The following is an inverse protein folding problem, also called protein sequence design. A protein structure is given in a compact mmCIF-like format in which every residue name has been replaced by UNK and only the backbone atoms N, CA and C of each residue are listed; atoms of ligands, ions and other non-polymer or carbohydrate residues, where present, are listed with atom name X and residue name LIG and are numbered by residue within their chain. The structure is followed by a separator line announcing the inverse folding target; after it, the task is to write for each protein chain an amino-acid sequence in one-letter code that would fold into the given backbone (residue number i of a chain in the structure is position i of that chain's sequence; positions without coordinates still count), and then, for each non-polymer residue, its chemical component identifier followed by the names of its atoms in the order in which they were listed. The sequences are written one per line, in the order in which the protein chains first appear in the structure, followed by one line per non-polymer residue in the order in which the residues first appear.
data_IF_894256941454
#
_entry.id   IF_894256941454
#
_cell.length_a   1.000
_cell.length_b   1.000
_cell.length_c   1.000
_cell.angle_alpha   90.00
_cell.angle_beta   90.00
_cell.angle_gamma   90.00
#
_symmetry.space_group_name_H-M   'P 1'
#
loop_
_entity.id
_entity.type
_entity.pdbx_description
1 polymer ?
#
# COMPACT_ATOMS: atom_id res chain seq x y z
N UNK A 1 55.82 -87.23 13.40
CA UNK A 1 56.54 -87.05 14.05
C UNK A 1 55.16 -85.62 14.79
N UNK A 2 55.20 -85.84 16.10
CA UNK A 2 54.77 -84.89 16.88
C UNK A 2 54.28 -83.64 16.86
N UNK A 3 52.55 -83.86 17.60
CA UNK A 3 52.53 -83.05 18.54
C UNK A 3 52.41 -82.08 19.59
N UNK A 4 52.08 -81.33 19.43
CA UNK A 4 51.15 -80.55 20.74
C UNK A 4 49.83 -79.66 20.21
N UNK A 5 48.17 -80.12 20.91
CA UNK A 5 47.83 -79.26 21.88
C UNK A 5 47.60 -78.16 22.38
N UNK A 6 46.50 -77.45 23.07
CA UNK A 6 45.46 -77.94 23.42
C UNK A 6 44.90 -76.13 23.98
N UNK A 7 43.09 -76.61 24.14
CA UNK A 7 42.28 -76.05 24.79
C UNK A 7 41.98 -74.26 24.64
N UNK A 8 40.65 -73.96 25.24
CA UNK A 8 39.23 -74.57 25.48
C UNK A 8 38.29 -73.69 25.22
N UNK A 9 37.21 -73.99 24.82
CA UNK A 9 35.80 -74.87 25.72
C UNK A 9 35.34 -73.51 26.67
N UNK A 10 34.49 -72.68 27.03
CA UNK A 10 32.67 -73.37 26.73
C UNK A 10 31.46 -72.13 26.57
N UNK A 11 30.56 -72.38 26.14
CA UNK A 11 29.33 -72.63 26.28
C UNK A 11 28.17 -71.67 27.12
N UNK A 12 27.52 -71.28 26.06
CA UNK A 12 25.67 -71.51 26.46
C UNK A 12 25.71 -70.89 27.69
N UNK A 13 24.11 -70.37 27.44
CA UNK A 13 22.90 -70.84 26.89
C UNK A 13 21.68 -69.29 27.22
N UNK A 14 21.24 -69.48 25.76
CA UNK A 14 19.78 -69.91 25.62
C UNK A 14 18.97 -69.31 26.47
N UNK A 15 17.71 -68.30 25.93
CA UNK A 15 16.51 -68.58 25.24
C UNK A 15 15.48 -67.13 24.65
N UNK A 16 15.55 -67.41 23.85
CA UNK A 16 14.35 -67.48 23.25
C UNK A 16 12.85 -66.32 24.17
N UNK A 17 12.04 -65.32 23.49
CA UNK A 17 11.30 -65.92 22.40
C UNK A 17 10.66 -64.84 22.16
N UNK A 18 10.52 -64.21 20.46
CA UNK A 18 9.69 -64.57 19.75
C UNK A 18 8.55 -64.13 19.66
N UNK A 19 7.81 -63.48 18.51
CA UNK A 19 6.58 -62.73 18.22
C UNK A 19 6.31 -61.40 18.56
N UNK A 20 5.89 -60.49 17.16
CA UNK A 20 5.02 -60.37 16.20
C UNK A 20 4.03 -60.08 16.00
N UNK A 21 3.47 -59.26 15.80
CA UNK A 21 1.81 -59.20 14.88
C UNK A 21 1.43 -57.66 15.80
N UNK A 22 1.29 -56.53 15.09
CA UNK A 22 0.64 -55.98 13.34
C UNK A 22 -1.04 -55.60 13.88
N UNK A 23 -1.60 -54.92 13.35
CA UNK A 23 -2.87 -53.87 13.22
C UNK A 23 -3.64 -53.07 14.18
N UNK A 24 -3.59 -52.14 14.37
CA UNK A 24 -4.51 -51.54 13.41
C UNK A 24 -6.02 -51.34 13.31
N UNK A 25 -6.50 -49.72 13.71
CA UNK A 25 -7.49 -49.86 13.68
C UNK A 25 -8.57 -49.57 15.21
N UNK A 26 -9.17 -48.47 15.84
CA UNK A 26 -10.62 -48.44 17.11
C UNK A 26 -10.65 -46.72 16.89
N UNK A 27 -11.76 -46.54 15.73
CA UNK A 27 -12.71 -45.12 15.84
C UNK A 27 -13.61 -45.31 17.25
N UNK A 28 -13.76 -44.43 17.61
CA UNK A 28 -15.18 -43.74 18.61
C UNK A 28 -14.92 -42.42 19.87
N UNK A 29 -15.34 -41.72 19.22
CA UNK A 29 -15.62 -40.78 20.05
C UNK A 29 -16.44 -39.04 19.27
N UNK A 30 -17.31 -39.22 18.54
CA UNK A 30 -18.23 -37.63 18.57
C UNK A 30 -19.05 -37.43 19.77
N UNK A 31 -19.43 -36.26 19.79
CA UNK A 31 -20.36 -35.91 20.61
C UNK A 31 -19.99 -35.38 22.10
N UNK A 32 -20.22 -34.31 21.96
CA UNK A 32 -20.72 -33.20 21.71
C UNK A 32 -19.46 -31.65 21.21
N UNK A 33 -19.96 -31.01 20.13
CA UNK A 33 -20.00 -29.73 20.25
C UNK A 33 -20.42 -28.87 18.58
N UNK A 34 -21.99 -29.01 18.38
CA UNK A 34 -22.38 -28.43 17.30
C UNK A 34 -22.90 -26.68 18.02
N UNK A 35 -22.15 -26.03 17.21
CA UNK A 35 -22.03 -24.67 17.11
C UNK A 35 -20.84 -24.04 17.37
N UNK A 36 -19.97 -23.65 16.77
CA UNK A 36 -18.76 -23.09 16.34
C UNK A 36 -17.98 -22.35 15.51
N UNK A 37 -19.01 -22.65 14.03
CA UNK A 37 -18.57 -23.12 12.69
C UNK A 37 -19.25 -21.90 11.80
N UNK A 38 -20.00 -20.91 11.98
CA UNK A 38 -20.30 -19.42 11.27
C UNK A 38 -19.68 -18.37 11.75
N UNK A 39 -18.26 -17.82 13.31
CA UNK A 39 -18.12 -17.17 13.70
C UNK A 39 -16.53 -16.51 13.09
N UNK A 40 -15.83 -17.51 12.39
CA UNK A 40 -14.63 -17.22 11.90
C UNK A 40 -14.32 -16.31 11.03
N UNK A 41 -14.85 -16.96 10.01
CA UNK A 41 -14.67 -16.15 8.21
C UNK A 41 -15.22 -14.37 9.04
N UNK A 42 -16.49 -14.02 10.19
CA UNK A 42 -16.30 -12.58 10.11
C UNK A 42 -15.55 -11.76 10.93
N UNK A 43 -14.66 -12.27 11.76
CA UNK A 43 -13.72 -11.90 12.81
C UNK A 43 -12.46 -11.30 12.07
N UNK A 44 -12.30 -12.00 10.74
CA UNK A 44 -10.85 -12.01 10.13
C UNK A 44 -11.23 -10.75 9.06
N UNK A 45 -12.46 -10.50 8.15
CA UNK A 45 -13.21 -9.25 8.03
C UNK A 45 -13.71 -8.12 8.39
N UNK A 46 -13.93 -8.68 10.11
CA UNK A 46 -14.01 -7.61 11.12
C UNK A 46 -12.48 -6.73 11.08
N UNK A 47 -11.76 -7.52 10.88
CA UNK A 47 -9.98 -6.25 11.39
C UNK A 47 -10.18 -5.80 10.36
N UNK A 48 -10.14 -6.40 8.88
CA UNK A 48 -9.75 -5.68 7.66
C UNK A 48 -10.46 -3.90 7.27
N UNK A 49 -11.93 -3.93 7.64
CA UNK A 49 -12.75 -2.84 7.43
C UNK A 49 -12.67 -1.51 8.73
N UNK A 50 -12.64 -2.07 9.73
CA UNK A 50 -11.90 -0.57 10.84
C UNK A 50 -10.51 0.07 10.75
N UNK A 51 -9.34 -1.06 9.84
CA UNK A 51 -8.00 -0.72 9.73
C UNK A 51 -8.05 0.57 8.55
N UNK A 52 -9.06 0.80 7.55
CA UNK A 52 -8.97 1.87 6.18
C UNK A 52 -8.80 3.18 6.61
N UNK A 53 -9.44 3.90 7.58
CA UNK A 53 -9.75 5.34 7.96
C UNK A 53 -8.71 5.71 9.32
N UNK A 54 -8.35 4.62 10.16
CA UNK A 54 -7.53 4.85 11.46
C UNK A 54 -6.07 4.44 10.74
N UNK A 55 -6.22 4.00 9.69
CA UNK A 55 -4.71 3.66 9.68
C UNK A 55 -4.00 4.77 8.59
N UNK A 56 -5.32 5.60 7.68
CA UNK A 56 -4.13 6.70 7.46
C UNK A 56 -3.13 7.16 8.13
N UNK A 57 -3.93 8.12 9.16
CA UNK A 57 -2.79 8.64 10.18
C UNK A 57 -2.41 7.99 11.30
N UNK A 58 -2.42 6.51 11.63
CA UNK A 58 -1.70 5.75 12.45
C UNK A 58 -0.21 5.94 11.29
N UNK A 59 -0.37 5.38 10.02
CA UNK A 59 0.74 5.03 9.17
C UNK A 59 1.86 6.20 9.08
N UNK A 60 1.28 7.36 9.31
CA UNK A 60 2.08 8.69 9.01
C UNK A 60 2.03 8.75 10.42
N UNK A 61 3.83 9.20 10.18
CA UNK A 61 4.67 9.01 12.00
C UNK A 61 4.58 10.86 12.03
N UNK A 62 4.09 11.47 13.47
CA UNK A 62 4.26 12.88 13.40
C UNK A 62 5.86 13.11 13.54
N UNK A 63 5.50 14.39 13.41
CA UNK A 63 7.19 15.17 13.41
C UNK A 63 7.72 14.70 14.80
N UNK A 64 6.85 15.07 15.59
CA UNK A 64 7.52 14.87 17.52
C UNK A 64 8.28 13.77 17.69
N UNK A 65 8.74 12.51 16.82
CA UNK A 65 9.43 11.85 17.16
C UNK A 65 10.32 11.16 15.79
N UNK A 66 11.03 12.33 15.42
CA UNK A 66 11.26 12.07 13.86
C UNK A 66 12.96 11.70 15.29
N UNK A 67 13.52 11.27 13.77
CA UNK A 67 14.84 10.07 14.06
C UNK A 67 16.07 11.01 13.96
N UNK A 68 17.31 11.67 14.25
CA UNK A 68 18.02 12.81 14.08
C UNK A 68 18.45 12.50 12.17
N UNK A 69 18.83 13.57 11.71
CA UNK A 69 18.95 13.76 10.57
C UNK A 69 19.78 13.34 10.11
N UNK A 70 20.11 12.50 8.85
CA UNK A 70 21.42 12.08 8.34
C UNK A 70 21.77 10.58 9.45
N UNK A 71 21.45 10.00 9.59
CA UNK A 71 21.22 8.99 10.29
C UNK A 71 20.78 7.75 9.72
N UNK A 72 21.03 6.84 9.86
CA UNK A 72 20.34 5.46 9.15
C UNK A 72 19.40 5.05 9.52
N UNK A 73 18.70 5.88 10.91
CA UNK A 73 17.28 5.53 11.73
C UNK A 73 16.32 6.53 10.88
N UNK A 74 16.69 7.74 10.60
CA UNK A 74 16.05 8.89 9.25
C UNK A 74 15.77 8.65 8.10
N UNK A 75 16.90 8.09 7.63
CA UNK A 75 16.78 7.44 6.19
C UNK A 75 15.38 6.30 5.99
N UNK A 76 15.59 5.16 7.13
CA UNK A 76 14.78 3.93 6.99
C UNK A 76 13.45 4.52 7.63
N UNK A 77 13.52 5.65 8.31
CA UNK A 77 11.87 6.47 8.38
C UNK A 77 11.50 6.85 7.12
N UNK A 78 12.30 7.80 6.07
CA UNK A 78 11.89 8.54 5.65
C UNK A 78 11.84 7.58 4.63
N UNK A 79 12.34 6.71 4.51
CA UNK A 79 11.55 5.36 3.21
C UNK A 79 10.34 4.97 3.21
N UNK A 80 9.98 4.41 5.15
CA UNK A 80 8.93 4.10 5.23
C UNK A 80 7.69 5.24 5.14
N UNK A 81 7.83 6.52 5.09
CA UNK A 81 6.62 7.51 5.22
C UNK A 81 6.69 7.94 3.51
N UNK A 82 7.41 7.98 3.26
CA UNK A 82 7.69 7.80 1.70
C UNK A 82 6.59 6.95 0.72
N UNK A 83 6.88 5.52 1.19
CA UNK A 83 5.79 4.74 0.72
C UNK A 83 4.48 4.77 0.81
N UNK A 84 4.26 4.85 2.63
CA UNK A 84 2.75 5.85 2.48
C UNK A 84 2.29 6.34 1.59
N UNK A 85 2.92 7.59 1.68
CA UNK A 85 2.54 8.89 1.22
C UNK A 85 2.50 8.38 -0.28
N UNK A 86 3.26 7.96 -1.16
CA UNK A 86 3.42 7.33 -2.43
C UNK A 86 2.03 6.45 -2.50
N UNK A 87 1.72 5.33 -1.68
CA UNK A 87 1.05 4.36 -1.93
C UNK A 87 -0.86 5.24 -1.83
N UNK A 88 -0.85 6.69 -1.13
CA UNK A 88 -2.01 7.36 -1.44
C UNK A 88 -2.08 7.91 -2.49
N UNK A 89 -0.86 9.04 -3.21
CA UNK A 89 -0.78 9.97 -3.90
C UNK A 89 -0.79 9.10 -5.23
N UNK A 90 -0.47 8.03 -5.21
CA UNK A 90 -0.62 6.90 -6.63
C UNK A 90 -1.63 6.31 -6.63
N UNK A 91 -2.06 5.77 -5.52
CA UNK A 91 -3.43 4.74 -5.60
C UNK A 91 -4.30 4.87 -5.23
N UNK A 92 -5.88 4.90 -5.39
CA UNK A 92 -6.74 4.19 -4.54
C UNK A 92 -7.50 3.02 -4.24
N UNK A 93 -7.06 2.32 -3.24
CA UNK A 93 -7.20 0.88 -2.65
C UNK A 93 -6.14 -0.09 -3.95
N UNK A 94 -5.09 0.30 -4.36
CA UNK A 94 -3.94 -0.38 -5.19
C UNK A 94 -4.36 -0.27 -6.46
N UNK A 95 -5.09 0.47 -6.55
CA UNK A 95 -5.47 1.21 -8.55
C UNK A 95 -5.51 2.02 -8.96
N UNK A 96 -5.51 2.94 -9.83
CA UNK A 96 -5.35 3.83 -10.91
C UNK A 96 -6.09 4.27 -12.11
N UNK A 97 -6.87 5.41 -12.40
CA UNK A 97 -7.54 5.29 -13.57
C UNK A 97 -6.11 4.95 -14.87
N UNK A 98 -6.32 4.66 -15.94
CA UNK A 98 -4.99 4.62 -16.74
C UNK A 98 -5.30 5.62 -17.43
N UNK A 99 -6.57 6.39 -17.85
CA UNK A 99 -6.59 7.64 -18.26
C UNK A 99 -6.03 9.15 -17.65
N UNK A 100 -5.45 8.80 -16.34
CA UNK A 100 -4.85 9.50 -15.29
C UNK A 100 -3.68 10.20 -15.64
N UNK A 101 -3.33 10.26 -16.85
CA UNK A 101 -2.07 11.13 -17.41
C UNK A 101 -1.66 12.76 -16.77
N UNK A 102 -0.30 12.96 -16.71
CA UNK A 102 0.19 14.36 -16.24
C UNK A 102 1.13 15.08 -17.44
N UNK A 103 0.93 16.10 -17.87
CA UNK A 103 2.08 16.86 -19.00
C UNK A 103 3.49 17.42 -17.56
N UNK A 104 4.09 17.54 -18.12
CA UNK A 104 5.23 18.47 -17.19
C UNK A 104 4.71 19.95 -16.52
N UNK A 105 4.87 19.84 -15.20
CA UNK A 105 4.38 21.11 -14.99
C UNK A 105 3.16 20.97 -14.08
N UNK A 106 2.59 19.72 -14.25
CA UNK A 106 0.98 19.59 -13.70
C UNK A 106 0.70 19.26 -12.34
N UNK A 107 0.56 19.18 -11.53
CA UNK A 107 0.01 18.78 -10.08
C UNK A 107 -1.49 19.29 -9.95
N UNK A 108 -2.08 18.71 -8.56
CA UNK A 108 -3.41 18.71 -8.24
C UNK A 108 -3.19 18.45 -6.60
N UNK A 109 -3.88 18.88 -6.14
CA UNK A 109 -3.97 18.94 -4.12
C UNK A 109 -5.34 18.66 -3.97
N UNK A 110 -5.37 17.33 -2.84
CA UNK A 110 -6.18 16.78 -2.70
C UNK A 110 -6.46 17.16 -1.44
N UNK A 111 -7.81 17.11 -0.62
CA UNK A 111 -8.44 17.34 0.78
C UNK A 111 -8.77 15.95 1.03
N UNK A 112 -8.39 15.73 2.02
CA UNK A 112 -8.28 14.04 2.70
C UNK A 112 -9.44 14.03 3.49
N UNK A 113 -10.50 13.23 3.90
CA UNK A 113 -11.37 13.26 5.13
C UNK A 113 -12.20 11.98 5.18
N UNK A 114 -12.56 11.60 6.49
CA UNK A 114 -13.27 10.37 6.48
C UNK A 114 -15.05 10.96 6.07
N UNK A 115 -15.42 9.37 5.76
CA UNK A 115 -16.55 9.85 4.96
C UNK A 115 -17.97 10.52 6.41
N UNK A 116 -18.00 9.98 7.15
CA UNK A 116 -18.69 11.51 7.95
C UNK A 116 -18.03 12.59 8.18
N UNK A 117 -16.87 13.45 7.73
CA UNK A 117 -16.69 14.58 7.51
C UNK A 117 -15.39 14.22 8.51
N UNK A 118 -14.24 13.86 9.29
CA UNK A 118 -13.78 14.22 10.19
C UNK A 118 -12.36 13.79 9.68
N UNK A 119 -11.07 14.24 10.49
CA UNK A 119 -9.81 14.48 10.00
C UNK A 119 -9.59 12.88 9.39
N UNK A 120 -8.88 13.12 8.43
CA UNK A 120 -8.07 11.94 7.97
C UNK A 120 -6.57 11.87 8.42
N UNK A 121 -6.11 11.00 8.57
CA UNK A 121 -4.29 11.53 9.08
C UNK A 121 -3.52 12.51 8.40
N UNK A 122 -4.18 13.09 6.99
CA UNK A 122 -3.34 13.84 6.29
C UNK A 122 -4.83 15.00 6.16
N UNK A 123 -4.08 16.18 6.31
CA UNK A 123 -5.58 17.47 5.87
C UNK A 123 -5.30 17.37 4.03
N UNK A 124 -3.79 17.57 3.49
CA UNK A 124 -3.72 17.75 2.15
C UNK A 124 -2.58 16.98 1.51
N UNK A 125 -3.11 16.85 0.53
CA UNK A 125 -1.79 15.64 -0.05
C UNK A 125 -1.54 16.48 -1.93
N UNK A 126 -1.01 16.86 -2.60
CA UNK A 126 0.05 17.15 -3.82
C UNK A 126 0.18 16.35 -4.28
N UNK A 127 0.24 15.88 -5.74
CA UNK A 127 0.86 15.58 -6.52
C UNK A 127 1.76 16.00 -7.47
N UNK A 128 2.62 16.13 -8.34
CA UNK A 128 2.95 17.10 -9.42
C UNK A 128 3.40 16.34 -9.67
N UNK A 129 3.93 15.83 -11.51
CA UNK A 129 4.62 15.45 -12.31
C UNK A 129 5.68 16.73 -13.03
N UNK A 130 6.99 16.58 -12.19
CA UNK A 130 7.85 17.61 -12.44
C UNK A 130 8.67 17.78 -14.14
N UNK A 131 8.90 16.65 -14.29
CA UNK A 131 9.57 16.12 -15.95
C UNK A 131 9.46 14.83 -16.20
N UNK A 132 10.19 15.00 -17.48
CA UNK A 132 11.10 13.66 -18.15
C UNK A 132 12.13 13.77 -17.84
N UNK A 133 12.90 12.85 -17.40
CA UNK A 133 14.75 12.88 -17.62
C UNK A 133 14.95 11.92 -18.83
N UNK A 134 15.74 12.75 -19.33
CA UNK A 134 16.62 12.29 -20.98
C UNK A 134 16.82 10.56 -21.11
N UNK A 135 16.83 9.72 -20.16
CA UNK A 135 16.80 8.19 -20.36
C UNK A 135 15.26 7.77 -19.93
N UNK A 136 14.09 8.92 -19.70
CA UNK A 136 12.92 8.13 -19.87
C UNK A 136 12.49 8.02 -18.63
N UNK A 137 13.09 8.25 -17.66
CA UNK A 137 12.37 8.34 -16.17
C UNK A 137 11.95 9.61 -15.78
N UNK A 138 10.91 9.47 -14.56
CA UNK A 138 10.16 10.53 -14.54
C UNK A 138 10.35 11.14 -13.38
N UNK A 139 10.32 12.56 -12.98
CA UNK A 139 10.37 13.11 -11.80
C UNK A 139 8.91 13.37 -10.90
N UNK A 140 9.08 12.97 -9.96
CA UNK A 140 8.00 13.54 -8.98
C UNK A 140 7.52 13.88 -7.99
N UNK A 141 6.81 14.95 -7.71
CA UNK A 141 6.67 15.36 -6.12
C UNK A 141 5.26 15.04 -5.82
N UNK A 142 5.75 14.64 -4.22
CA UNK A 142 4.31 14.36 -3.26
C UNK A 142 4.75 15.46 -1.96
N UNK A 143 3.82 16.13 -2.13
CA UNK A 143 3.82 16.86 -0.77
C UNK A 143 2.84 16.86 0.41
N UNK A 144 2.47 16.59 1.71
CA UNK A 144 1.65 16.31 2.21
C UNK A 144 1.77 17.13 3.44
N UNK A 145 0.37 17.76 4.06
CA UNK A 145 0.29 18.77 5.18
C UNK A 145 -1.16 17.97 5.87
N UNK A 146 0.15 17.56 7.54
CA UNK A 146 -0.93 16.97 8.42
C UNK A 146 -0.15 18.08 9.89
N UNK A 147 -1.89 18.94 10.02
CA UNK A 147 -1.38 20.25 10.89
C UNK A 147 -0.50 21.42 10.23
N UNK A 148 0.48 21.61 11.41
CA UNK A 148 1.56 22.56 10.82
C UNK A 148 2.88 21.84 10.49
N UNK A 149 2.82 20.32 10.20
CA UNK A 149 3.90 19.33 9.50
C UNK A 149 3.87 19.51 8.00
N UNK A 150 5.04 19.78 7.23
CA UNK A 150 4.86 19.85 5.68
C UNK A 150 5.48 18.47 5.41
N UNK A 151 5.80 17.26 4.87
CA UNK A 151 6.57 16.46 4.03
C UNK A 151 6.41 16.53 2.84
N UNK A 152 7.84 16.68 2.24
CA UNK A 152 8.55 16.64 0.35
C UNK A 152 9.24 15.61 0.21
N UNK A 153 8.63 14.79 -0.70
CA UNK A 153 9.59 14.44 -1.49
C UNK A 153 9.22 14.29 -3.09
N UNK A 154 10.55 14.39 -3.60
CA UNK A 154 10.48 14.07 -5.15
C UNK A 154 11.50 12.84 -5.12
N UNK A 155 11.01 12.28 -6.34
CA UNK A 155 11.38 11.00 -6.57
C UNK A 155 11.64 10.67 -8.05
N UNK A 156 12.55 10.09 -8.55
CA UNK A 156 12.68 9.93 -9.69
C UNK A 156 12.09 8.50 -9.98
N UNK A 157 11.14 8.22 -11.18
CA UNK A 157 10.39 6.61 -11.29
C UNK A 157 10.77 6.45 -12.42
N UNK A 158 11.48 4.97 -12.17
CA UNK A 158 11.35 4.61 -13.44
C UNK A 158 9.61 3.97 -13.97
N UNK A 159 8.84 4.18 -15.37
CA UNK A 159 7.60 4.03 -15.34
C UNK A 159 7.77 2.73 -15.91
N UNK A 160 8.72 1.94 -16.86
CA UNK A 160 8.31 0.72 -17.81
C UNK A 160 9.16 -0.14 -16.32
N UNK A 161 9.54 -0.38 -14.99
CA UNK A 161 10.20 -1.23 -13.74
C UNK A 161 8.89 -0.72 -12.97
N UNK A 162 8.35 0.60 -12.79
CA UNK A 162 7.44 0.66 -11.49
C UNK A 162 8.57 0.89 -10.15
N UNK A 163 9.66 1.18 -10.53
CA UNK A 163 10.40 1.39 -9.27
C UNK A 163 10.91 2.99 -9.11
N UNK A 164 10.94 3.25 -7.62
CA UNK A 164 11.86 4.53 -7.43
C UNK A 164 13.39 4.28 -7.73
N UNK A 165 13.87 5.55 -8.34
CA UNK A 165 15.59 4.67 -8.65
C UNK A 165 16.50 6.29 -7.75
N UNK A 166 15.45 7.00 -7.41
CA UNK A 166 15.97 7.88 -6.66
C UNK A 166 15.15 8.63 -6.26
N UNK A 167 15.55 9.20 -4.43
CA UNK A 167 14.71 9.97 -3.67
C UNK A 167 15.20 10.96 -3.07
N UNK A 168 14.94 11.80 -2.95
CA UNK A 168 15.18 13.41 -1.89
C UNK A 168 14.09 13.83 -1.37
N UNK A 169 13.98 13.95 -0.09
CA UNK A 169 13.26 14.15 0.74
C UNK A 169 13.34 15.84 1.66
N UNK A 170 12.20 15.97 2.71
CA UNK A 170 12.53 17.03 3.29
C UNK A 170 11.32 16.80 4.57
N UNK A 171 11.54 16.85 5.76
CA UNK A 171 10.74 16.48 6.75
C UNK A 171 10.46 17.55 7.67
N UNK A 172 9.39 17.71 8.33
CA UNK A 172 8.52 18.76 8.62
C UNK A 172 9.63 19.90 9.72
N UNK A 173 11.30 19.32 9.97
CA UNK A 173 11.76 20.74 10.73
C UNK A 173 12.93 20.76 9.50
N UNK A 174 12.15 21.09 8.45
CA UNK A 174 13.20 21.55 7.34
C UNK A 174 14.35 20.71 6.60
N UNK A 175 14.76 19.54 7.13
CA UNK A 175 16.36 18.73 6.84
C UNK A 175 15.70 17.94 5.79
N UNK A 176 16.98 18.76 4.69
CA UNK A 176 16.58 18.07 3.38
C UNK A 176 17.67 17.16 3.19
N UNK A 177 17.49 16.23 2.75
CA UNK A 177 18.65 14.88 2.20
C UNK A 177 17.95 13.77 1.07
N UNK A 178 19.34 13.18 0.45
CA UNK A 178 18.96 12.16 -0.39
C UNK A 178 18.87 10.77 0.46
N UNK A 179 17.54 10.40 0.14
CA UNK A 179 17.12 8.80 1.05
C UNK A 179 17.48 7.80 0.27
N UNK A 180 18.17 6.69 0.57
CA UNK A 180 19.14 5.42 -0.12
C UNK A 180 17.70 4.88 -0.54
N UNK A 181 17.22 4.39 -1.70
CA UNK A 181 16.13 3.67 -1.93
C UNK A 181 17.07 1.98 -2.34
N UNK A 182 16.77 1.08 -2.43
CA UNK A 182 16.92 -0.09 -3.07
C UNK A 182 16.09 -0.59 -4.05
N UNK A 183 15.99 -1.38 -4.65
CA UNK A 183 15.29 -2.11 -5.29
C UNK A 183 13.96 -2.41 -4.85
N UNK A 184 12.67 -2.10 -5.22
CA UNK A 184 11.20 -2.72 -4.53
C UNK A 184 11.01 -1.89 -2.94
N UNK A 185 11.95 -0.23 -2.64
CA UNK A 185 11.46 -0.27 -1.14
C UNK A 185 11.01 1.20 -1.13
N UNK A 186 10.68 1.56 -2.08
CA UNK A 186 9.53 2.79 -2.11
C UNK A 186 8.28 3.17 -2.48
N UNK A 187 8.28 2.18 -3.59
CA UNK A 187 6.87 2.82 -4.81
C UNK A 187 6.37 1.30 -5.32
N UNK A 188 5.36 0.75 -4.87
CA UNK A 188 4.91 -0.08 -6.10
C UNK A 188 3.53 0.55 -6.68
N UNK A 189 4.17 0.53 -8.54
CA UNK A 189 3.16 1.19 -9.21
C UNK A 189 1.91 0.44 -9.35
N UNK A 190 0.73 1.55 -8.91
CA UNK A 190 -0.57 0.71 -9.18
C UNK A 190 -0.93 0.11 -10.19
N UNK A 191 -2.08 -0.56 -9.49
CA UNK A 191 -2.68 -1.32 -11.56
C UNK A 191 -3.45 -0.15 -11.96
N UNK A 192 -2.99 -0.21 -13.35
CA UNK A 192 -3.26 0.81 -14.31
C UNK A 192 -4.86 0.10 -14.69
N UNK A 193 -5.95 0.66 -14.30
CA UNK A 193 -7.63 -0.19 -15.00
C UNK A 193 -7.56 0.64 -16.38
N UNK A 194 -7.76 -0.10 -17.37
CA UNK A 194 -8.08 -0.35 -18.99
C UNK A 194 -9.18 0.87 -19.41
N UNK A 195 -9.22 1.38 -20.82
CA UNK A 195 -9.99 2.84 -20.86
C UNK A 195 -11.57 1.51 -20.70
N UNK A 196 -11.01 0.53 -21.20
CA UNK A 196 -13.04 -0.51 -21.47
C UNK A 196 -13.08 -0.71 -20.29
N UNK A 197 -11.74 -1.29 -19.47
CA UNK A 197 -12.56 -1.54 -17.57
C UNK A 197 -13.17 0.02 -17.25
N UNK A 198 -12.68 1.12 -17.19
CA UNK A 198 -13.56 2.33 -16.45
C UNK A 198 -14.80 2.67 -17.29
N UNK A 199 -14.67 1.95 -18.53
CA UNK A 199 -15.82 2.09 -19.30
C UNK A 199 -16.92 1.27 -19.03
N UNK A 200 -16.49 0.18 -18.42
CA UNK A 200 -17.75 -1.05 -18.07
C UNK A 200 -18.56 -0.89 -16.46
N UNK A 201 -17.49 -0.12 -15.82
CA UNK A 201 -17.47 0.25 -14.58
C UNK A 201 -17.78 1.43 -14.25
N UNK A 202 -18.38 2.52 -15.11
CA UNK A 202 -18.74 3.87 -15.37
C UNK A 202 -20.33 3.51 -15.07
N UNK A 203 -20.96 4.21 -14.14
CA UNK A 203 -22.25 4.41 -13.65
C UNK A 203 -23.20 5.11 -13.92
N UNK A 204 -22.71 6.72 -14.31
CA UNK A 204 -23.34 7.68 -14.81
C UNK A 204 -22.54 8.63 -15.00
N UNK A 205 -22.92 9.94 -14.84
CA UNK A 205 -22.17 11.22 -15.52
C UNK A 205 -23.08 12.09 -14.01
N UNK A 206 -22.13 12.96 -13.74
CA UNK A 206 -22.97 13.96 -12.23
C UNK A 206 -21.74 15.28 -12.45
N UNK A 207 -22.70 16.50 -12.28
CA UNK A 207 -21.87 17.76 -12.23
C UNK A 207 -21.13 17.52 -10.41
N UNK A 208 -19.86 18.04 -10.19
CA UNK A 208 -18.89 18.02 -8.25
C UNK A 208 -18.68 19.61 -8.24
N UNK A 209 -19.26 19.72 -7.11
CA UNK A 209 -18.40 20.94 -6.62
C UNK A 209 -17.35 21.04 -5.57
N UNK A 210 -16.45 21.43 -5.69
CA UNK A 210 -15.42 21.27 -5.35
C UNK A 210 -14.75 22.47 -4.59
N UNK A 211 -13.65 23.19 -4.26
CA UNK A 211 -12.84 23.89 -3.38
C UNK A 211 -12.34 24.59 -5.21
N UNK A 212 -11.85 23.34 -6.00
CA UNK A 212 -10.99 23.94 -6.97
C UNK A 212 -12.09 24.17 -7.82
N UNK A 213 -13.44 24.35 -7.93
CA UNK A 213 -14.46 24.78 -8.99
C UNK A 213 -15.62 23.19 -9.27
N UNK A 214 -16.51 23.72 -9.97
CA UNK A 214 -17.37 22.61 -10.08
C UNK A 214 -16.94 21.85 -12.03
N UNK A 215 -17.14 20.60 -11.88
CA UNK A 215 -16.61 19.87 -13.17
C UNK A 215 -17.72 18.93 -13.32
N UNK A 216 -18.12 18.93 -14.78
CA UNK A 216 -18.88 17.40 -15.25
C UNK A 216 -18.10 15.99 -14.80
N UNK A 217 -18.21 15.10 -13.99
CA UNK A 217 -17.79 14.07 -13.68
C UNK A 217 -18.41 12.64 -14.37
N UNK A 218 -17.75 11.98 -14.86
CA UNK A 218 -17.61 9.98 -15.02
C UNK A 218 -17.32 9.77 -13.23
N UNK A 219 -18.87 8.97 -13.09
CA UNK A 219 -18.70 8.08 -11.81
C UNK A 219 -18.48 6.61 -12.11
N UNK A 220 -17.27 6.17 -12.09
CA UNK A 220 -16.78 4.99 -11.68
C UNK A 220 -16.47 4.40 -10.37
N UNK A 221 -17.52 3.04 -10.76
CA UNK A 221 -17.49 2.56 -9.54
C UNK A 221 -16.97 1.16 -9.50
N UNK A 222 -15.79 0.20 -8.73
CA UNK A 222 -15.43 -1.16 -8.68
C UNK A 222 -15.67 -1.64 -7.40
N UNK A 223 -16.65 -3.03 -7.08
CA UNK A 223 -17.21 -3.15 -6.13
C UNK A 223 -16.75 -4.51 -5.91
N UNK A 224 -15.42 -4.77 -4.73
CA UNK A 224 -15.11 -6.20 -4.34
C UNK A 224 -13.78 -6.24 -5.35
N UNK A 225 -12.86 -4.97 -5.29
CA UNK A 225 -12.07 -4.93 -5.69
C UNK A 225 -10.63 -5.28 -5.14
N UNK A 226 -9.25 -5.64 -5.39
CA UNK A 226 -8.12 -5.97 -4.92
C UNK A 226 -7.61 -5.91 -3.26
N UNK A 227 -8.61 -5.51 -2.70
CA UNK A 227 -8.56 -5.26 -1.16
C UNK A 227 -10.20 -5.74 -0.30
N UNK A 228 -10.96 -5.80 -1.13
CA UNK A 228 -12.50 -6.00 -1.01
C UNK A 228 -12.86 -4.58 -0.88
N UNK A 229 -14.15 -4.55 -0.26
CA UNK A 229 -14.52 -2.88 0.03
C UNK A 229 -15.00 -2.24 -1.72
N UNK A 230 -15.37 -1.27 -1.75
CA UNK A 230 -15.87 -0.35 -3.07
C UNK A 230 -14.95 0.86 -2.71
N UNK A 231 -14.44 1.26 -4.01
CA UNK A 231 -14.02 1.98 -4.70
C UNK A 231 -14.72 3.22 -5.77
N UNK A 232 -14.94 4.32 -6.09
CA UNK A 232 -15.43 5.09 -6.46
C UNK A 232 -14.34 6.43 -6.82
N UNK A 233 -14.59 6.62 -8.42
CA UNK A 233 -13.68 7.52 -8.81
C UNK A 233 -14.36 8.73 -8.96
N UNK A 234 -14.47 10.15 -9.90
CA UNK A 234 -15.19 10.80 -10.48
C UNK A 234 -13.97 11.37 -11.01
N UNK A 235 -14.47 11.10 -12.15
CA UNK A 235 -13.33 11.46 -13.17
C UNK A 235 -13.82 12.81 -14.18
N UNK A 236 -12.71 13.38 -14.65
CA UNK A 236 -12.81 15.02 -15.61
C UNK A 236 -11.39 15.26 -16.33
N UNK A 237 -11.77 15.42 -17.48
CA UNK A 237 -10.51 15.71 -18.52
C UNK A 237 -9.55 16.44 -18.33
N UNK A 238 -10.52 17.85 -17.59
CA UNK A 238 -9.86 18.97 -17.57
C UNK A 238 -9.51 18.99 -16.49
N UNK A 239 -8.91 17.82 -15.67
CA UNK A 239 -7.93 18.05 -14.54
C UNK A 239 -6.79 17.27 -14.52
N UNK A 240 -5.64 17.90 -14.38
CA UNK A 240 -4.26 17.20 -14.47
C UNK A 240 -4.62 15.41 -13.84
N UNK A 241 -4.56 14.35 -14.36
CA UNK A 241 -4.73 13.20 -14.11
C UNK A 241 -6.12 12.63 -14.07
N UNK A 242 -6.73 13.73 -14.68
CA UNK A 242 -8.47 13.09 -14.65
C UNK A 242 -9.13 12.91 -13.03
N UNK A 243 -8.71 12.90 -12.03
CA UNK A 243 -9.59 12.32 -11.24
C UNK A 243 -9.18 13.84 -10.14
N UNK A 244 -10.90 14.08 -10.16
CA UNK A 244 -11.48 15.11 -9.05
C UNK A 244 -12.05 14.66 -7.71
N UNK A 245 -12.51 13.31 -7.65
CA UNK A 245 -12.29 12.72 -6.15
C UNK A 245 -12.53 11.49 -6.27
N UNK A 246 -12.05 10.69 -5.39
CA UNK A 246 -12.11 9.54 -4.90
C UNK A 246 -12.39 9.09 -3.63
N UNK A 247 -13.01 7.74 -3.54
CA UNK A 247 -13.65 7.52 -2.13
C UNK A 247 -13.17 5.86 -2.30
N UNK A 248 -12.73 5.57 -1.19
CA UNK A 248 -12.87 3.80 -0.79
C UNK A 248 -13.35 3.35 0.72
N UNK A 249 -13.75 2.72 0.17
CA UNK A 249 -14.85 2.14 1.54
C UNK A 249 -15.13 0.87 1.72
N UNK A 250 -14.15 0.34 2.72
CA UNK A 250 -13.96 -1.17 3.09
C UNK A 250 -15.24 -1.47 3.34
N UNK A 251 -15.50 -3.38 3.54
CA UNK A 251 -16.14 -3.96 3.29
C UNK A 251 -17.48 -3.61 4.84
N UNK A 252 -16.87 -2.76 5.66
CA UNK A 252 -17.46 -2.49 7.15
C UNK A 252 -17.83 -0.86 7.03
N UNK A 253 -17.85 -0.56 5.58
CA UNK A 253 -18.87 1.15 5.49
C UNK A 253 -17.39 2.49 6.13
N UNK A 254 -16.53 1.80 6.94
CA UNK A 254 -15.39 2.74 7.03
C UNK A 254 -14.94 3.02 5.40
N UNK A 255 -15.43 4.27 5.38
CA UNK A 255 -14.74 5.06 4.11
C UNK A 255 -13.97 6.43 4.09
N UNK A 256 -12.90 6.87 3.54
CA UNK A 256 -12.52 7.94 3.41
C UNK A 256 -12.82 8.55 1.83
N UNK A 257 -12.72 10.14 2.10
CA UNK A 257 -12.94 10.59 0.60
C UNK A 257 -11.27 11.49 0.38
N UNK A 258 -11.16 11.46 -1.15
CA UNK A 258 -10.36 12.79 -1.85
C UNK A 258 -11.03 13.55 -2.24
N UNK A 259 -11.16 15.14 -1.81
CA UNK A 259 -12.05 15.79 -2.94
C UNK A 259 -10.86 16.97 -3.28
N UNK A 260 -10.60 17.20 -4.54
CA UNK A 260 -9.79 17.98 -5.33
C UNK A 260 -10.06 19.42 -4.80
N UNK A 261 -9.18 20.05 -4.40
CA UNK A 261 -8.87 21.30 -3.85
C UNK A 261 -8.13 22.49 -4.22
N UNK A 262 -7.22 22.28 -5.51
CA UNK A 262 -6.52 23.18 -6.53
C UNK A 262 -5.71 22.03 -7.25
N UNK A 263 -5.59 23.14 -8.57
CA UNK A 263 -4.38 21.90 -9.32
C UNK A 263 -3.50 23.28 -10.55
N UNK A 264 -2.87 22.82 -11.22
CA UNK A 264 -2.20 24.13 -11.93
C UNK A 264 -1.10 23.03 -12.68
N UNK A 265 -0.12 24.07 -13.15
CA UNK A 265 0.95 23.85 -14.63
C UNK A 265 2.66 23.97 -14.28
N UNK A 266 2.78 24.59 -13.48
CA UNK A 266 3.52 25.26 -13.24
C UNK A 266 4.95 24.50 -12.12
N UNK A 267 4.48 23.38 -11.57
CA UNK A 267 4.93 22.67 -10.78
C UNK A 267 6.50 22.71 -11.20
N UNK A 268 7.97 23.17 -10.05
CA UNK A 268 9.29 22.28 -10.83
C UNK A 268 9.53 21.90 -9.17
N UNK A 269 10.71 21.31 -9.64
CA UNK A 269 11.82 20.83 -8.31
C UNK A 269 11.48 22.06 -6.92
N UNK A 270 11.39 21.56 -5.63
CA UNK A 270 11.57 22.21 -4.72
C UNK A 270 12.71 22.21 -3.79
N UNK A 271 13.29 20.83 -4.10
CA UNK A 271 14.28 20.13 -3.38
C UNK A 271 15.76 20.41 -4.17
N UNK A 272 15.70 21.08 -5.25
CA UNK A 272 16.62 21.18 -6.29
C UNK A 272 17.50 19.70 -6.91
N UNK A 273 16.43 19.00 -7.02
CA UNK A 273 16.75 17.46 -7.37
C UNK A 273 17.42 17.19 -9.06
N UNK A 274 17.13 18.07 -9.90
CA UNK A 274 17.96 18.09 -10.53
C UNK A 274 18.19 19.77 -11.27
#
# INVERSE_FOLDING_TARGET
MVCTRSNSAHASSLSAVVLAAVLATGLSGCFFVQEAAESTVGAASEAAGEEVGQAIGARVASAANLPTAGTAQWNQFMVSQAQVLFGYAFAANGMWPAEATYEEGEWVRYEFRTADGGEAGFQTMERAFLKTAGDGNEWWRVRAQQQEDAWVYEALINPERGEVVRLRSRDPEGNVGEVPVTERTVYRSPQRLTEESIEGATVGTEELDTPAGTFSTRKVEYTGGMGGGTVTWYLAEDVPGHVVRYRTQGNQGAAWVSTLVEYGTDATTTLGSY
#
